data_IF_220778588205
#
_entry.id   IF_220778588205
#
_cell.length_a   1.000
_cell.length_b   1.000
_cell.length_c   1.000
_cell.angle_alpha   90.00
_cell.angle_beta   90.00
_cell.angle_gamma   90.00
#
_symmetry.space_group_name_H-M   'P 1'
#
loop_
_entity.id
_entity.type
_entity.pdbx_description
1 polymer ?
#
# COMPACT_ATOMS: atom_id res chain seq x y z
N UNK A 1 -0.45 10.50 12.14
CA UNK A 1 -1.18 9.91 13.00
C UNK A 1 -2.28 8.79 12.37
N UNK A 2 -1.99 8.08 11.81
CA UNK A 2 -2.73 6.84 11.35
C UNK A 2 -4.05 6.86 12.15
N UNK A 3 -5.11 6.88 11.34
CA UNK A 3 -6.19 6.66 12.15
C UNK A 3 -6.60 5.62 11.34
N UNK A 4 -6.97 4.40 12.37
CA UNK A 4 -7.30 3.01 12.25
C UNK A 4 -8.77 2.84 11.73
N UNK A 5 -8.78 2.56 10.65
CA UNK A 5 -10.53 2.50 10.30
C UNK A 5 -10.97 1.33 11.08
N UNK A 6 -9.94 0.70 11.01
CA UNK A 6 -10.51 -0.98 11.83
C UNK A 6 -10.12 -1.24 13.10
N UNK A 7 -10.36 -2.24 13.67
CA UNK A 7 -9.95 -2.46 14.94
C UNK A 7 -10.19 -4.52 14.43
N UNK A 8 -8.80 -5.56 14.84
CA UNK A 8 -9.26 -6.62 14.74
C UNK A 8 -9.13 -7.19 15.98
N UNK A 9 -9.70 -7.95 16.13
CA UNK A 9 -10.27 -8.86 17.74
C UNK A 9 -10.81 -10.54 17.39
N UNK A 10 -10.35 -11.60 17.84
CA UNK A 10 -10.44 -13.07 17.97
C UNK A 10 -12.34 -13.01 17.90
N UNK A 11 -12.33 -13.93 16.83
CA UNK A 11 -14.06 -14.42 16.95
C UNK A 11 -14.25 -14.79 17.89
N UNK A 12 -15.58 -14.97 18.30
CA UNK A 12 -16.01 -15.66 19.07
C UNK A 12 -17.54 -15.62 18.65
N UNK A 13 -18.23 -16.69 19.75
CA UNK A 13 -19.56 -17.02 19.23
C UNK A 13 -20.77 -15.88 19.46
N UNK A 14 -20.58 -14.81 20.25
CA UNK A 14 -21.12 -13.83 20.50
C UNK A 14 -21.20 -12.53 19.39
N UNK A 15 -20.39 -13.15 18.52
CA UNK A 15 -19.95 -12.02 17.15
C UNK A 15 -21.26 -13.07 16.19
N UNK A 16 -21.57 -14.12 16.33
CA UNK A 16 -22.16 -14.79 15.27
C UNK A 16 -23.67 -14.11 14.48
N UNK A 17 -24.37 -13.12 15.38
CA UNK A 17 -25.70 -12.35 15.34
C UNK A 17 -24.61 -11.13 14.05
N UNK A 18 -23.73 -10.54 14.26
CA UNK A 18 -23.17 -9.46 13.64
C UNK A 18 -22.82 -10.43 11.80
N UNK A 19 -22.13 -11.17 12.01
CA UNK A 19 -22.01 -11.85 11.17
C UNK A 19 -22.91 -12.54 10.66
N UNK A 20 -23.81 -13.07 10.56
CA UNK A 20 -25.12 -13.67 9.63
C UNK A 20 -25.36 -13.27 8.93
N UNK A 21 -25.29 -11.65 8.61
CA UNK A 21 -26.01 -11.25 7.17
C UNK A 21 -24.59 -11.36 6.36
N UNK A 22 -23.67 -11.21 6.59
CA UNK A 22 -22.30 -11.11 5.78
C UNK A 22 -22.20 -12.40 5.49
N UNK A 23 -22.61 -13.59 6.23
CA UNK A 23 -22.79 -15.36 5.68
C UNK A 23 -23.58 -15.58 5.07
N UNK A 24 -25.30 -14.51 5.61
CA UNK A 24 -26.09 -15.00 4.31
C UNK A 24 -26.03 -14.97 3.11
N UNK A 25 -25.13 -13.23 2.56
CA UNK A 25 -24.82 -12.75 1.68
C UNK A 25 -24.11 -13.41 0.21
N UNK A 26 -24.64 -14.15 -0.82
CA UNK A 26 -24.32 -14.92 -1.96
C UNK A 26 -22.84 -14.09 -2.57
N UNK A 27 -23.20 -12.92 -2.37
CA UNK A 27 -22.24 -11.63 -3.55
C UNK A 27 -20.95 -12.21 -2.49
N UNK A 28 -21.19 -11.95 -1.23
CA UNK A 28 -19.55 -12.21 -0.09
C UNK A 28 -19.59 -13.92 -0.28
N UNK A 29 -20.31 -14.67 -0.25
CA UNK A 29 -20.15 -16.51 0.57
C UNK A 29 -19.65 -17.15 -1.17
N UNK A 30 -19.89 -16.57 -2.57
CA UNK A 30 -19.47 -17.01 -3.46
C UNK A 30 -17.88 -17.17 -3.44
N UNK A 31 -17.48 -16.21 -2.96
CA UNK A 31 -15.74 -16.28 -2.69
C UNK A 31 -15.14 -16.89 -1.87
N UNK A 32 -16.25 -17.52 -0.51
CA UNK A 32 -15.30 -18.51 0.04
C UNK A 32 -15.59 -19.76 -0.06
N UNK A 33 -15.19 -20.49 1.30
CA UNK A 33 -14.43 -22.01 1.23
C UNK A 33 -16.43 -22.39 2.05
N UNK A 34 -17.39 -21.50 2.48
CA UNK A 34 -18.29 -22.29 3.10
C UNK A 34 -19.39 -21.67 2.51
N UNK A 35 -20.40 -22.42 2.30
CA UNK A 35 -22.11 -22.20 2.05
C UNK A 35 -22.89 -21.43 3.02
N UNK A 36 -23.84 -20.58 2.64
CA UNK A 36 -24.59 -19.66 2.32
C UNK A 36 -24.82 -20.41 4.19
N UNK A 37 -24.96 -19.52 4.55
CA UNK A 37 -25.65 -19.47 6.10
C UNK A 37 -26.97 -18.77 6.40
N UNK A 38 -28.01 -19.68 6.64
CA UNK A 38 -29.15 -19.24 6.42
C UNK A 38 -29.56 -19.74 8.15
N UNK A 39 -28.88 -19.81 9.30
CA UNK A 39 -29.61 -19.33 10.68
C UNK A 39 -28.24 -18.95 11.44
N UNK A 40 -28.99 -18.41 12.99
CA UNK A 40 -28.01 -18.11 13.38
C UNK A 40 -27.02 -19.49 14.59
N UNK A 41 -27.78 -20.42 14.45
CA UNK A 41 -27.22 -21.48 14.49
C UNK A 41 -26.07 -22.37 13.36
N UNK A 42 -26.00 -22.26 12.38
CA UNK A 42 -25.29 -22.40 11.51
C UNK A 42 -23.65 -21.03 11.82
N UNK A 43 -24.37 -19.73 11.92
CA UNK A 43 -23.25 -18.88 12.17
C UNK A 43 -22.70 -19.31 13.33
N UNK A 44 -23.20 -19.99 14.51
CA UNK A 44 -22.46 -19.86 15.51
C UNK A 44 -21.63 -21.36 15.59
N UNK A 45 -22.17 -22.27 14.72
CA UNK A 45 -21.41 -23.70 14.59
C UNK A 45 -20.20 -23.81 13.75
N UNK A 46 -20.36 -22.84 12.57
CA UNK A 46 -19.14 -22.38 11.54
C UNK A 46 -18.44 -21.53 12.67
N UNK A 47 -18.30 -20.85 13.51
CA UNK A 47 -17.67 -20.36 14.43
C UNK A 47 -16.68 -20.99 15.39
N UNK A 48 -17.49 -22.00 16.16
CA UNK A 48 -16.82 -23.03 16.50
C UNK A 48 -15.86 -24.10 15.75
N UNK A 49 -16.72 -24.64 14.76
CA UNK A 49 -15.63 -24.94 14.01
C UNK A 49 -14.34 -24.22 13.85
N UNK A 50 -14.15 -22.97 13.77
CA UNK A 50 -13.06 -21.69 13.40
C UNK A 50 -12.02 -22.24 14.69
N UNK A 51 -12.79 -21.93 15.58
CA UNK A 51 -12.07 -21.69 17.22
C UNK A 51 -11.61 -23.07 17.19
N UNK A 52 -12.03 -24.65 16.87
CA UNK A 52 -11.74 -25.95 17.00
C UNK A 52 -10.11 -26.74 16.01
N UNK A 53 -10.10 -25.18 15.05
CA UNK A 53 -9.52 -25.45 14.09
C UNK A 53 -7.92 -25.20 14.21
N UNK A 54 -6.89 -26.46 14.29
CA UNK A 54 -5.57 -26.13 14.35
C UNK A 54 -4.99 -25.52 13.44
N UNK A 55 -3.69 -24.70 14.34
CA UNK A 55 -2.86 -23.97 13.20
C UNK A 55 -3.67 -22.97 12.58
N UNK A 56 -4.49 -22.51 12.98
CA UNK A 56 -5.43 -21.09 12.39
C UNK A 56 -5.60 -20.05 12.68
N UNK A 57 -5.58 -18.53 12.55
CA UNK A 57 -6.41 -17.65 13.52
C UNK A 57 -7.53 -16.98 13.20
N UNK A 58 -8.88 -16.41 13.86
CA UNK A 58 -9.72 -15.74 13.01
C UNK A 58 -9.57 -14.23 13.77
N UNK A 59 -10.36 -13.61 13.40
CA UNK A 59 -10.20 -12.44 13.63
C UNK A 59 -12.15 -11.61 13.12
N UNK A 60 -12.88 -10.85 14.23
CA UNK A 60 -13.74 -10.34 13.42
C UNK A 60 -12.73 -8.59 12.91
N UNK A 61 -13.50 -7.92 11.77
CA UNK A 61 -13.04 -6.79 11.37
C UNK A 61 -13.98 -5.65 12.11
N UNK A 62 -13.53 -4.95 13.13
CA UNK A 62 -14.53 -4.35 13.67
C UNK A 62 -14.17 -2.63 13.31
N UNK A 63 -15.43 -2.09 12.60
CA UNK A 63 -15.20 -0.48 12.41
C UNK A 63 -14.49 0.21 13.37
N UNK A 64 -13.91 1.72 13.39
CA UNK A 64 -13.09 2.53 14.48
C UNK A 64 -14.59 2.57 15.29
N UNK A 65 -16.03 3.00 15.04
CA UNK A 65 -16.88 3.09 15.82
C UNK A 65 -16.82 2.34 17.27
N UNK A 66 -16.06 0.72 16.94
CA UNK A 66 -15.99 -0.08 17.83
C UNK A 66 -16.73 -0.94 18.17
N UNK A 67 -17.70 -1.09 17.54
CA UNK A 67 -19.49 -2.21 17.86
C UNK A 67 -19.79 -2.39 16.20
N UNK A 68 -19.71 -1.96 15.22
CA UNK A 68 -19.83 -2.65 14.04
C UNK A 68 -18.75 -3.98 13.57
N UNK A 69 -19.21 -5.09 13.48
CA UNK A 69 -18.32 -6.32 13.10
C UNK A 69 -18.66 -5.93 11.48
N UNK A 70 -17.59 -6.02 10.46
CA UNK A 70 -17.80 -5.76 8.88
C UNK A 70 -17.65 -6.36 8.35
N UNK A 71 -16.56 -7.00 8.42
CA UNK A 71 -16.08 -8.97 8.33
C UNK A 71 -14.96 -9.85 9.09
N UNK A 72 -14.33 -10.71 8.55
CA UNK A 72 -14.07 -11.24 9.33
C UNK A 72 -12.21 -11.20 8.47
N UNK A 73 -10.78 -11.72 9.14
CA UNK A 73 -9.45 -11.76 8.81
C UNK A 73 -8.76 -12.79 9.26
N UNK A 74 -7.85 -13.45 8.70
CA UNK A 74 -7.00 -14.56 9.90
C UNK A 74 -5.96 -15.30 8.44
N UNK A 75 -5.33 -16.26 9.60
CA UNK A 75 -4.64 -17.09 9.15
C UNK A 75 -4.82 -18.64 9.10
N UNK A 76 -4.84 -19.15 7.92
CA UNK A 76 -4.86 -20.60 8.15
C UNK A 76 -3.21 -21.12 7.52
N UNK A 77 -3.39 -22.28 7.61
CA UNK A 77 -2.31 -23.08 7.43
C UNK A 77 -1.09 -22.52 8.13
N UNK A 78 -1.33 -22.34 9.30
CA UNK A 78 -0.15 -21.85 10.19
C UNK A 78 1.14 -22.79 10.41
N UNK A 79 2.44 -22.49 9.96
CA UNK A 79 3.30 -23.28 9.87
C UNK A 79 4.66 -22.69 10.77
N UNK A 80 4.96 -22.95 11.93
CA UNK A 80 6.04 -22.08 12.64
C UNK A 80 6.97 -22.95 12.57
N UNK A 81 7.34 -23.74 11.62
CA UNK A 81 8.61 -24.87 11.32
C UNK A 81 9.22 -23.87 10.18
N UNK A 82 7.95 -23.47 9.11
CA UNK A 82 8.70 -22.61 7.70
C UNK A 82 8.41 -21.13 8.17
N UNK A 83 7.92 -20.75 9.15
CA UNK A 83 7.29 -19.27 9.35
C UNK A 83 6.45 -18.90 8.43
N UNK A 84 5.63 -19.72 7.85
CA UNK A 84 4.30 -19.83 6.93
C UNK A 84 2.76 -19.51 6.91
N UNK A 85 1.85 -19.26 6.69
CA UNK A 85 0.53 -18.86 6.64
C UNK A 85 -0.30 -18.59 5.20
N UNK A 86 -1.45 -19.56 5.09
CA UNK A 86 -2.51 -18.40 3.97
C UNK A 86 -2.85 -17.32 4.59
N UNK A 87 -3.22 -16.55 4.34
CA UNK A 87 -4.23 -15.30 4.90
C UNK A 87 -5.44 -15.42 4.20
N UNK A 88 -6.80 -15.50 4.63
CA UNK A 88 -8.20 -15.70 4.54
C UNK A 88 -9.19 -14.19 4.98
N UNK A 89 -9.39 -14.05 4.33
CA UNK A 89 -10.73 -12.89 4.52
C UNK A 89 -11.50 -12.56 4.19
N UNK A 90 -12.96 -11.86 4.47
CA UNK A 90 -14.08 -11.66 4.15
C UNK A 90 -14.45 -10.67 4.38
N UNK A 91 -15.29 -9.76 3.59
CA UNK A 91 -16.00 -8.17 4.30
C UNK A 91 -17.46 -8.46 3.60
N UNK A 92 -18.58 -7.86 4.21
CA UNK A 92 -19.43 -7.31 4.02
C UNK A 92 -20.05 -6.78 2.66
N UNK A 93 -20.74 -6.77 2.11
CA UNK A 93 -20.73 -6.35 0.39
C UNK A 93 -21.17 -4.60 0.88
N UNK A 94 -21.93 -4.25 1.62
CA UNK A 94 -22.39 -2.76 2.07
C UNK A 94 -21.18 -2.22 2.37
N UNK A 95 -19.93 -2.77 2.75
CA UNK A 95 -19.02 -2.55 3.11
C UNK A 95 -17.63 -2.46 2.26
N UNK A 96 -17.32 -2.44 1.35
CA UNK A 96 -17.17 -2.90 -0.32
C UNK A 96 -16.33 -1.65 -0.76
N UNK A 97 -15.31 -1.54 -1.28
CA UNK A 97 -14.46 -0.23 -1.79
C UNK A 97 -14.43 1.12 -0.99
N UNK A 98 -14.54 0.68 -0.01
CA UNK A 98 -14.22 1.78 1.01
C UNK A 98 -13.03 1.56 1.98
N UNK A 99 -12.11 1.13 2.10
CA UNK A 99 -11.21 0.95 2.63
C UNK A 99 -11.02 0.07 3.72
N UNK A 100 -11.85 -0.55 3.96
CA UNK A 100 -11.80 -1.04 5.00
C UNK A 100 -10.79 -2.76 5.40
N UNK A 101 -11.04 -3.22 4.42
CA UNK A 101 -10.68 -4.22 3.74
C UNK A 101 -8.69 -4.19 3.73
N UNK A 102 -8.43 -3.09 3.04
CA UNK A 102 -7.14 -3.10 2.95
C UNK A 102 -6.52 -2.27 4.61
N UNK A 103 -7.60 -1.89 5.31
CA UNK A 103 -6.52 -1.08 6.71
C UNK A 103 -6.88 -2.89 7.45
N UNK A 104 -7.40 -3.69 7.22
CA UNK A 104 -7.30 -4.69 7.74
C UNK A 104 -6.39 -5.40 7.17
N UNK A 105 -6.31 -5.76 6.25
CA UNK A 105 -4.97 -6.69 5.45
C UNK A 105 -3.59 -5.83 6.46
N UNK A 106 -4.07 -4.54 6.32
CA UNK A 106 -2.78 -4.30 6.35
C UNK A 106 -2.22 -4.54 7.76
N UNK A 107 -3.08 -4.47 9.02
CA UNK A 107 -3.40 -5.24 10.28
C UNK A 107 -2.83 -6.67 10.26
N UNK A 108 -3.55 -7.22 9.51
CA UNK A 108 -3.41 -8.64 9.96
C UNK A 108 -1.82 -8.71 9.23
N UNK A 109 -0.97 -8.02 8.50
CA UNK A 109 0.29 -8.46 8.13
C UNK A 109 0.79 -7.76 9.12
N UNK A 110 1.21 -6.68 10.02
CA UNK A 110 1.66 -6.44 11.24
C UNK A 110 1.55 -7.92 12.25
N UNK A 111 0.29 -8.05 12.37
CA UNK A 111 0.22 -9.30 13.23
C UNK A 111 1.19 -10.60 12.46
N UNK A 112 1.10 -11.10 11.31
CA UNK A 112 1.52 -12.28 10.93
C UNK A 112 3.57 -11.95 10.98
N UNK A 113 3.68 -10.83 10.24
CA UNK A 113 5.09 -10.19 10.06
C UNK A 113 6.03 -10.00 11.49
N UNK A 114 5.19 -8.82 12.43
CA UNK A 114 5.76 -8.50 13.48
C UNK A 114 5.74 -9.34 14.65
N UNK A 115 4.37 -9.62 14.89
CA UNK A 115 3.82 -10.66 16.42
C UNK A 115 4.01 -11.71 16.10
N UNK A 116 3.83 -12.96 15.12
CA UNK A 116 3.89 -14.05 14.49
C UNK A 116 5.46 -14.24 14.22
N UNK A 117 6.30 -13.39 13.46
CA UNK A 117 7.54 -13.23 13.72
C UNK A 117 7.99 -14.60 12.21
N UNK A 118 6.40 -14.51 11.41
CA UNK A 118 6.75 -15.28 10.19
C UNK A 118 7.35 -14.63 9.02
N UNK A 119 8.23 -15.48 8.22
CA UNK A 119 8.95 -15.52 6.86
C UNK A 119 7.92 -14.51 5.62
N UNK A 120 6.91 -15.94 5.46
CA UNK A 120 5.97 -15.57 4.71
C UNK A 120 4.41 -15.62 4.55
N UNK A 121 3.80 -14.97 3.94
CA UNK A 121 2.49 -15.04 3.79
C UNK A 121 1.93 -14.75 2.95
N UNK A 122 1.06 -15.82 2.08
CA UNK A 122 0.45 -16.49 0.99
C UNK A 122 -1.00 -15.84 1.06
N UNK A 123 -1.85 -15.69 -0.31
CA UNK A 123 -3.21 -15.26 -0.38
C UNK A 123 -3.38 -15.70 -1.58
N UNK A 124 -4.41 -16.94 -1.85
CA UNK A 124 -5.46 -17.45 -2.58
C UNK A 124 -6.50 -16.76 -2.90
N UNK A 125 -6.48 -16.30 -4.20
CA UNK A 125 -7.66 -15.54 -4.61
C UNK A 125 -8.15 -16.05 -6.13
N UNK A 126 -9.70 -16.55 -6.13
CA UNK A 126 -10.19 -16.92 -7.22
C UNK A 126 -9.88 -15.64 -8.65
N UNK A 127 -9.79 -16.40 -9.59
CA UNK A 127 -9.18 -15.50 -10.94
C UNK A 127 -9.88 -14.41 -11.50
N UNK A 128 -11.91 -14.80 -10.99
CA UNK A 128 -12.50 -13.87 -11.31
C UNK A 128 -13.00 -12.62 -10.55
N UNK A 129 -12.07 -13.11 -9.39
CA UNK A 129 -12.15 -12.27 -7.89
C UNK A 129 -11.66 -11.23 -8.31
N UNK A 130 -11.51 -10.03 -8.84
CA UNK A 130 -10.62 -8.83 -9.70
C UNK A 130 -10.40 -8.07 -8.27
N UNK A 131 -11.46 -8.03 -7.55
CA UNK A 131 -11.13 -6.74 -6.26
C UNK A 131 -10.17 -7.39 -5.40
N UNK A 132 -10.24 -8.85 -5.35
CA UNK A 132 -9.17 -9.43 -4.00
C UNK A 132 -7.46 -9.20 -4.84
N UNK A 133 -7.63 -9.58 -5.86
CA UNK A 133 -6.38 -9.13 -6.85
C UNK A 133 -5.98 -7.87 -6.82
N UNK A 134 -6.76 -7.08 -6.81
CA UNK A 134 -6.26 -5.50 -6.93
C UNK A 134 -5.74 -5.59 -5.54
N UNK A 135 -6.51 -5.75 -4.45
CA UNK A 135 -6.08 -5.48 -2.80
C UNK A 135 -4.91 -6.21 -2.58
N UNK A 136 -4.64 -7.08 -3.04
CA UNK A 136 -3.52 -8.24 -2.55
C UNK A 136 -2.53 -7.68 -3.46
N UNK A 137 -2.65 -7.22 -4.62
CA UNK A 137 -0.85 -6.31 -5.75
C UNK A 137 -0.86 -5.18 -4.65
N UNK A 138 -2.07 -4.20 -4.61
CA UNK A 138 -1.88 -3.07 -3.84
C UNK A 138 -0.87 -3.23 -2.29
N UNK A 139 -1.05 -4.36 -1.62
CA UNK A 139 -0.80 -4.30 -0.49
C UNK A 139 0.42 -5.54 -0.74
N UNK A 140 1.45 -5.46 -1.69
CA UNK A 140 2.65 -5.80 -2.45
C UNK A 140 3.22 -7.19 -2.22
N UNK A 141 1.74 -7.79 -2.54
CA UNK A 141 1.86 -9.27 -2.56
C UNK A 141 1.74 -9.58 -4.58
N UNK A 142 3.03 -10.57 -4.68
CA UNK A 142 3.42 -10.93 -5.53
C UNK A 142 2.68 -12.21 -6.13
N UNK A 143 2.54 -12.43 -7.89
CA UNK A 143 1.24 -13.58 -8.27
C UNK A 143 2.84 -14.43 -8.29
N UNK A 144 2.79 -15.46 -7.93
CA UNK A 144 3.65 -16.84 -8.04
C UNK A 144 2.82 -17.58 -9.11
N UNK A 145 1.92 -18.00 -9.27
CA UNK A 145 1.61 -19.13 -10.19
C UNK A 145 -0.20 -19.32 -10.22
N UNK A 146 -0.81 -20.06 -10.95
CA UNK A 146 -2.25 -20.35 -10.97
C UNK A 146 -2.59 -21.89 -11.07
N UNK A 147 -3.24 -22.11 -9.80
CA UNK A 147 -3.86 -23.45 -9.55
C UNK A 147 -5.01 -23.45 -10.50
N UNK A 148 -4.73 -24.45 -11.41
CA UNK A 148 -6.18 -24.79 -12.57
C UNK A 148 -7.13 -25.09 -11.86
N UNK A 149 -8.44 -24.91 -11.99
CA UNK A 149 -9.54 -25.37 -11.57
C UNK A 149 -9.27 -25.70 -10.40
N UNK A 150 -8.24 -24.64 -9.39
CA UNK A 150 -7.57 -25.37 -8.21
C UNK A 150 -9.33 -25.11 -6.83
N UNK A 151 -10.33 -24.88 -7.69
CA UNK A 151 -11.61 -24.88 -6.96
C UNK A 151 -13.20 -25.14 -7.46
N UNK A 152 -13.76 -25.66 -6.69
CA UNK A 152 -15.12 -25.75 -7.08
C UNK A 152 -16.68 -25.34 -6.62
N UNK A 153 -17.38 -24.30 -7.31
CA UNK A 153 -17.93 -23.52 -6.58
C UNK A 153 -19.28 -24.03 -7.81
N UNK A 154 -20.51 -24.23 -6.74
CA UNK A 154 -21.61 -24.60 -7.98
C UNK A 154 -21.83 -25.28 -9.12
N UNK A 155 -21.09 -26.49 -8.82
CA UNK A 155 -20.80 -27.07 -9.68
C UNK A 155 -19.54 -27.01 -10.77
N UNK A 156 -19.18 -25.88 -11.41
CA UNK A 156 -17.94 -25.36 -11.69
C UNK A 156 -16.82 -25.12 -11.36
N UNK A 157 -15.81 -25.59 -12.27
CA UNK A 157 -14.07 -25.15 -11.86
C UNK A 157 -13.86 -24.43 -12.05
N UNK A 158 -12.76 -23.62 -11.74
CA UNK A 158 -12.20 -21.81 -11.54
C UNK A 158 -10.50 -22.22 -10.66
N UNK A 159 -10.31 -21.58 -11.71
CA UNK A 159 -8.94 -21.09 -11.24
C UNK A 159 -8.70 -20.21 -10.18
N UNK A 160 -7.29 -20.79 -9.40
CA UNK A 160 -6.99 -20.25 -8.35
C UNK A 160 -5.99 -19.47 -8.65
N UNK A 161 -5.75 -18.21 -8.20
CA UNK A 161 -4.18 -17.24 -8.46
C UNK A 161 -3.80 -17.79 -7.14
N UNK A 162 -2.34 -17.77 -7.23
CA UNK A 162 -1.23 -17.91 -6.22
C UNK A 162 -0.92 -16.35 -5.62
N UNK A 163 -0.48 -15.85 -4.57
CA UNK A 163 0.35 -14.77 -4.43
C UNK A 163 1.05 -15.02 -3.20
N UNK A 164 2.16 -14.10 -3.18
CA UNK A 164 3.02 -14.17 -1.59
C UNK A 164 3.68 -12.93 -1.33
N UNK A 165 3.94 -12.77 -0.23
CA UNK A 165 4.83 -11.32 0.22
C UNK A 165 5.35 -12.30 1.73
N UNK A 166 7.06 -11.86 1.26
CA UNK A 166 8.09 -12.14 2.29
C UNK A 166 8.31 -11.06 2.95
N UNK A 167 8.54 -10.96 4.62
CA UNK A 167 9.12 -10.54 5.52
C UNK A 167 9.94 -9.37 5.02
N UNK A 168 10.97 -9.71 4.22
CA UNK A 168 11.59 -8.71 3.42
C UNK A 168 11.34 -7.66 3.09
N UNK A 169 10.24 -7.86 1.82
CA UNK A 169 9.37 -7.20 1.17
C UNK A 169 8.61 -6.11 2.05
N UNK A 170 8.15 -7.10 3.14
CA UNK A 170 6.93 -6.10 4.10
C UNK A 170 8.09 -5.18 4.52
N UNK A 171 8.68 -5.79 5.12
CA UNK A 171 9.87 -4.13 5.87
C UNK A 171 10.66 -3.84 4.80
N UNK A 172 11.00 -3.86 3.76
CA UNK A 172 11.09 -2.59 2.77
C UNK A 172 10.27 -1.60 2.48
N UNK A 173 8.45 -1.85 2.58
CA UNK A 173 7.82 -1.06 2.49
C UNK A 173 7.52 -0.32 3.46
N UNK A 174 7.80 -1.10 4.40
CA UNK A 174 7.43 -0.39 5.71
C UNK A 174 8.15 0.67 6.18
N UNK A 175 9.70 -0.13 6.39
CA UNK A 175 10.87 1.28 6.37
C UNK A 175 10.55 2.67 5.23
N UNK A 176 9.46 2.07 4.49
CA UNK A 176 9.13 3.58 3.97
C UNK A 176 8.13 3.80 4.86
N UNK A 177 7.07 3.26 5.42
CA UNK A 177 6.46 3.78 6.41
C UNK A 177 7.07 4.69 7.86
N UNK A 178 8.18 4.59 7.69
CA UNK A 178 8.85 5.39 8.57
C UNK A 178 9.67 6.52 7.83
N UNK A 179 8.93 7.21 6.78
CA UNK A 179 9.56 8.12 6.24
C UNK A 179 8.66 9.04 6.45
N UNK A 180 9.81 10.53 7.35
CA UNK A 180 9.34 11.61 7.67
C UNK A 180 10.22 12.03 9.12
N UNK A 181 10.37 12.91 8.86
CA UNK A 181 11.02 13.42 10.02
C UNK A 181 10.41 14.80 10.96
N UNK A 182 10.47 14.23 12.48
CA UNK A 182 10.17 15.20 13.59
C UNK A 182 10.38 16.57 13.42
N UNK A 183 11.95 16.84 12.97
CA UNK A 183 12.61 17.93 13.01
C UNK A 183 12.23 19.24 11.93
N UNK A 184 12.30 20.63 12.66
CA UNK A 184 11.73 21.49 11.85
C UNK A 184 12.90 21.71 11.54
N UNK A 185 13.25 21.73 9.70
CA UNK A 185 14.67 22.10 8.47
C UNK A 185 13.69 23.70 8.24
N UNK A 186 14.86 24.62 8.50
CA UNK A 186 14.65 25.87 7.61
C UNK A 186 15.79 25.91 6.45
N UNK A 187 14.73 25.79 5.37
CA UNK A 187 15.34 25.21 4.13
C UNK A 187 16.57 26.27 3.73
N UNK A 188 16.16 27.56 3.84
CA UNK A 188 17.30 28.73 3.33
C UNK A 188 18.36 28.78 4.33
N UNK A 189 18.35 28.43 5.75
CA UNK A 189 19.61 28.94 6.47
C UNK A 189 20.33 27.35 5.75
N UNK A 190 19.98 26.56 5.35
CA UNK A 190 20.71 24.95 4.78
C UNK A 190 21.65 25.51 4.01
N UNK A 191 21.11 26.29 2.97
CA UNK A 191 21.40 26.84 1.89
C UNK A 191 22.78 28.08 2.28
N UNK A 192 22.52 29.06 3.04
CA UNK A 192 23.28 30.00 3.18
C UNK A 192 24.65 30.01 3.05
N UNK A 193 25.35 29.22 3.32
CA UNK A 193 26.86 28.64 2.72
C UNK A 193 27.00 27.93 1.54
N UNK A 194 26.29 27.53 0.93
CA UNK A 194 26.17 26.86 0.08
C UNK A 194 26.35 28.05 -1.23
N UNK A 195 27.83 28.44 -2.12
CA UNK A 195 28.50 29.51 -3.11
C UNK A 195 28.09 28.61 -4.22
N UNK A 196 27.89 27.13 -4.08
CA UNK A 196 28.43 26.61 -5.73
C UNK A 196 27.12 25.35 -5.41
N UNK A 197 27.24 24.35 -6.31
CA UNK A 197 26.16 23.34 -6.71
C UNK A 197 25.86 22.40 -5.25
N UNK A 198 24.76 22.06 -5.35
CA UNK A 198 24.26 21.68 -4.08
C UNK A 198 22.83 20.89 -4.62
N UNK A 199 22.56 19.46 -4.23
CA UNK A 199 21.25 19.03 -4.58
C UNK A 199 21.67 17.77 -3.34
N UNK A 200 20.91 17.92 -2.29
CA UNK A 200 20.73 16.79 -1.09
C UNK A 200 19.16 16.92 -1.17
N UNK A 201 18.96 15.18 -0.37
CA UNK A 201 18.18 14.74 0.34
C UNK A 201 17.57 15.77 1.70
N UNK A 202 16.55 16.22 1.90
CA UNK A 202 15.88 17.00 2.88
C UNK A 202 15.09 16.56 3.88
N UNK A 203 14.02 15.49 2.36
CA UNK A 203 13.13 14.69 3.12
C UNK A 203 12.90 13.66 2.35
N UNK A 204 12.06 12.81 2.62
CA UNK A 204 11.71 11.33 1.99
C UNK A 204 9.57 11.72 2.41
N UNK A 205 9.37 11.48 1.77
CA UNK A 205 7.76 11.72 1.87
C UNK A 205 6.96 9.73 0.86
N UNK A 206 6.80 9.13 1.77
CA UNK A 206 6.32 7.79 0.73
C UNK A 206 7.31 7.49 0.46
N UNK A 207 6.92 7.19 -0.88
CA UNK A 207 8.26 6.34 -2.39
C UNK A 207 8.82 7.63 -2.91
N UNK A 208 8.59 8.88 -2.36
CA UNK A 208 9.05 10.34 -3.09
C UNK A 208 10.58 10.70 -1.89
N UNK A 209 11.19 11.66 -2.83
CA UNK A 209 12.14 12.57 -1.96
C UNK A 209 12.01 13.39 -2.23
N UNK A 210 12.38 14.89 -1.20
CA UNK A 210 12.06 16.20 -1.29
C UNK A 210 13.61 16.31 -0.97
N UNK A 211 14.08 16.90 -2.46
CA UNK A 211 15.32 17.17 -2.74
C UNK A 211 15.75 19.08 -2.69
N UNK A 212 16.95 19.42 -1.95
CA UNK A 212 16.72 20.88 -1.48
C UNK A 212 18.11 21.43 -2.40
N UNK A 213 18.06 22.37 -3.77
CA UNK A 213 19.06 22.37 -4.73
C UNK A 213 19.61 23.62 -4.55
N UNK A 214 20.21 24.30 -4.95
CA UNK A 214 20.96 25.36 -5.37
C UNK A 214 21.52 25.06 -6.66
N UNK A 215 21.26 26.39 -7.26
CA UNK A 215 22.05 25.97 -8.53
C UNK A 215 22.00 27.52 -9.30
N UNK A 216 23.47 27.18 -10.06
CA UNK A 216 24.38 28.57 -10.69
C UNK A 216 24.43 28.21 -11.96
N UNK A 217 23.68 28.35 -12.82
CA UNK A 217 24.26 27.58 -14.02
C UNK A 217 23.06 26.71 -14.53
N UNK A 218 23.62 25.85 -15.48
CA UNK A 218 22.67 25.08 -16.89
C UNK A 218 23.30 23.64 -16.44
N UNK A 219 21.87 22.71 -16.20
CA UNK A 219 21.53 21.22 -15.84
C UNK A 219 21.94 20.74 -17.47
N UNK A 220 22.06 19.48 -17.33
CA UNK A 220 21.92 18.48 -18.72
C UNK A 220 20.56 18.30 -19.30
N UNK A 221 20.46 18.49 -20.52
CA UNK A 221 19.12 17.76 -21.06
C UNK A 221 18.80 16.01 -20.28
N UNK A 222 17.90 15.92 -19.59
CA UNK A 222 17.15 14.83 -19.06
C UNK A 222 15.88 14.54 -18.94
N UNK A 223 15.00 13.33 -18.93
CA UNK A 223 14.33 12.55 -18.42
C UNK A 223 14.06 11.78 -17.33
N UNK A 224 12.38 11.74 -16.52
CA UNK A 224 12.60 10.55 -15.76
C UNK A 224 11.60 9.99 -16.36
N UNK A 225 11.70 8.58 -17.09
CA UNK A 225 10.62 7.68 -17.59
C UNK A 225 9.42 7.45 -16.79
N UNK A 226 9.31 7.07 -15.38
CA UNK A 226 8.40 6.59 -15.27
C UNK A 226 7.87 7.48 -13.43
N UNK A 227 8.63 9.00 -13.89
CA UNK A 227 8.05 9.36 -12.82
C UNK A 227 7.99 10.97 -13.17
N UNK A 228 6.92 11.75 -12.67
CA UNK A 228 7.22 13.09 -12.69
C UNK A 228 8.38 14.23 -11.76
N UNK A 229 8.31 14.67 -12.33
CA UNK A 229 9.69 15.61 -11.53
C UNK A 229 8.77 16.96 -11.12
N UNK A 230 8.84 17.62 -9.65
CA UNK A 230 8.17 18.55 -9.76
C UNK A 230 9.39 19.78 -8.99
N UNK A 231 9.03 21.10 -9.13
CA UNK A 231 10.02 22.33 -9.03
C UNK A 231 9.10 23.09 -8.64
N UNK A 232 9.71 24.03 -7.18
CA UNK A 232 9.11 25.16 -6.02
C UNK A 232 10.48 25.60 -6.08
N UNK A 233 10.40 27.20 -6.65
CA UNK A 233 11.62 27.99 -6.13
C UNK A 233 11.63 29.03 -4.89
N UNK A 234 12.60 28.84 -3.86
CA UNK A 234 12.45 29.26 -2.60
C UNK A 234 12.97 30.88 -2.72
N UNK A 235 14.44 30.59 -3.62
CA UNK A 235 14.93 31.48 -3.76
C UNK A 235 15.50 32.01 -5.28
N UNK A 236 15.59 33.11 -5.83
CA UNK A 236 16.05 33.56 -7.48
C UNK A 236 15.00 33.86 -8.56
N UNK A 237 15.62 32.91 -9.90
CA UNK A 237 14.75 32.36 -10.27
C UNK A 237 15.30 31.32 -11.47
N UNK A 238 14.29 30.27 -11.72
CA UNK A 238 14.11 28.68 -11.67
C UNK A 238 14.16 29.05 -13.90
N UNK A 239 14.34 28.71 -14.61
CA UNK A 239 14.42 28.28 -15.89
C UNK A 239 14.27 27.05 -16.41
N UNK A 240 13.14 26.94 -16.83
CA UNK A 240 12.83 25.11 -17.18
C UNK A 240 12.46 25.06 -18.33
N UNK A 241 13.45 24.53 -19.44
CA UNK A 241 13.16 24.47 -20.85
C UNK A 241 12.78 23.06 -21.38
N UNK A 242 11.86 22.99 -22.24
CA UNK A 242 11.27 22.02 -22.54
C UNK A 242 11.09 21.94 -24.09
N UNK A 243 11.36 21.16 -24.37
CA UNK A 243 11.14 21.39 -26.65
C UNK A 243 10.68 22.72 -27.06
N UNK A 244 9.70 23.21 -27.05
CA UNK A 244 9.06 23.79 -27.82
C UNK A 244 9.07 25.63 -26.42
N UNK A 245 9.08 25.43 -25.53
CA UNK A 245 9.33 26.62 -24.60
C UNK A 245 9.91 26.66 -23.41
N UNK A 246 10.08 27.72 -23.07
CA UNK A 246 11.04 27.84 -21.86
C UNK A 246 9.76 28.50 -20.78
N UNK A 247 9.71 28.05 -19.72
CA UNK A 247 9.42 28.11 -18.55
C UNK A 247 10.05 29.08 -17.04
N UNK A 248 9.82 29.90 -16.64
CA UNK A 248 10.16 30.75 -16.07
C UNK A 248 9.61 30.68 -15.11
N UNK A 249 10.22 30.54 -13.75
CA UNK A 249 10.09 30.67 -11.98
C UNK A 249 10.37 31.17 -11.35
N UNK A 250 9.17 31.74 -10.69
CA UNK A 250 9.79 32.87 -9.37
C UNK A 250 9.46 32.39 -7.79
N UNK A 251 9.90 32.98 -7.19
CA UNK A 251 9.85 32.48 -5.61
C UNK A 251 8.59 32.03 -5.81
N UNK A 252 7.79 31.01 -4.78
CA UNK A 252 6.67 30.71 -4.17
C UNK A 252 6.26 30.37 -5.80
N UNK A 253 6.74 30.32 -6.75
CA UNK A 253 6.20 29.45 -8.05
C UNK A 253 6.15 27.71 -8.29
N UNK A 254 5.35 27.23 -8.31
CA UNK A 254 5.27 25.75 -8.81
C UNK A 254 5.19 25.17 -10.41
N UNK A 255 5.77 24.35 -10.50
CA UNK A 255 6.09 23.69 -12.03
C UNK A 255 6.04 21.75 -12.15
N UNK A 256 5.37 21.38 -13.00
CA UNK A 256 5.66 19.91 -12.50
C UNK A 256 6.15 19.36 -14.29
N UNK A 257 6.78 18.89 -14.56
CA UNK A 257 7.05 17.72 -15.68
C UNK A 257 6.42 16.80 -15.42
N UNK A 258 5.48 16.00 -16.12
CA UNK A 258 5.26 14.79 -16.86
C UNK A 258 6.58 13.60 -16.89
N UNK A 259 6.04 12.19 -16.42
CA UNK A 259 7.34 11.54 -17.01
C UNK A 259 7.27 10.71 -18.82
N UNK A 260 8.76 10.88 -18.93
CA UNK A 260 8.88 10.99 -20.09
C UNK A 260 9.31 12.45 -20.95
N UNK A 261 9.13 13.57 -20.33
CA UNK A 261 9.22 14.50 -21.16
C UNK A 261 10.77 15.36 -20.85
N UNK A 262 11.58 15.41 -22.08
CA UNK A 262 12.99 15.77 -22.03
C UNK A 262 13.08 17.14 -21.46
N UNK A 263 13.64 17.79 -20.55
CA UNK A 263 13.60 18.47 -19.94
C UNK A 263 14.96 19.25 -19.41
N UNK A 264 15.17 20.60 -19.28
CA UNK A 264 16.47 21.21 -18.74
C UNK A 264 16.54 22.55 -17.81
N UNK A 265 16.60 22.13 -16.46
CA UNK A 265 16.63 23.22 -15.43
C UNK A 265 17.89 24.04 -16.19
N UNK A 266 17.89 25.28 -15.59
CA UNK A 266 18.89 26.43 -16.32
C UNK A 266 18.47 27.56 -14.94
N UNK A 267 19.96 28.82 -14.61
CA UNK A 267 19.33 29.79 -14.01
C UNK A 267 20.82 30.40 -13.93
N UNK A 268 20.35 31.91 -14.42
CA UNK A 268 21.65 33.05 -14.03
C UNK A 268 21.97 33.63 -13.26
N UNK A 269 21.49 33.27 -11.85
CA UNK A 269 22.04 33.24 -10.93
C UNK A 269 21.65 32.72 -9.54
N UNK A 270 22.08 32.92 -8.26
CA UNK A 270 22.23 31.77 -7.17
C UNK A 270 20.70 31.24 -6.95
N UNK A 271 19.96 30.41 -7.54
CA UNK A 271 18.98 30.14 -7.68
C UNK A 271 18.63 28.81 -6.63
N UNK A 272 18.29 28.42 -5.61
CA UNK A 272 17.21 27.81 -4.43
C UNK A 272 16.28 27.29 -4.77
N UNK A 273 16.32 25.99 -5.18
CA UNK A 273 14.27 25.57 -5.27
C UNK A 273 14.08 23.92 -4.34
N UNK A 274 13.01 23.36 -4.59
CA UNK A 274 12.96 21.97 -3.84
C UNK A 274 12.34 21.34 -4.95
N UNK A 275 12.99 20.10 -5.54
CA UNK A 275 12.74 18.86 -6.17
C UNK A 275 11.66 17.84 -5.19
N UNK A 276 10.60 17.41 -6.30
CA UNK A 276 9.71 16.19 -5.66
C UNK A 276 9.96 15.21 -7.14
N UNK A 277 10.37 14.27 -6.05
CA UNK A 277 10.46 13.19 -7.67
C UNK A 277 10.62 11.89 -6.61
N UNK A 278 10.25 10.43 -7.24
CA UNK A 278 10.30 9.15 -6.20
C UNK A 278 12.19 8.80 -6.20
N UNK A 279 12.43 8.33 -4.88
CA UNK A 279 13.30 7.81 -4.13
C UNK A 279 14.23 7.34 -5.26
N UNK A 280 13.49 6.25 -6.11
CA UNK A 280 14.21 5.13 -7.11
C UNK A 280 14.21 6.11 -8.65
N UNK A 281 14.60 6.42 -9.19
CA UNK A 281 14.05 7.08 -10.92
C UNK A 281 15.86 6.54 -11.33
N UNK A 282 15.19 6.29 -12.85
CA UNK A 282 16.10 6.01 -13.95
C UNK A 282 16.19 7.53 -14.45
N UNK A 283 17.17 8.18 -14.43
CA UNK A 283 17.66 9.63 -15.45
C UNK A 283 18.26 9.13 -16.42
N UNK A 284 17.71 9.53 -17.57
CA UNK A 284 18.25 9.13 -19.30
C UNK A 284 18.54 10.40 -19.67
N UNK A 285 19.59 10.92 -19.96
CA UNK A 285 19.87 12.00 -20.38
C UNK A 285 21.22 12.05 -20.67
N UNK A 286 21.74 13.20 -21.80
CA UNK A 286 23.02 13.35 -22.06
C UNK A 286 23.45 15.23 -21.92
#
# INVERSE_FOLDING_TARGET
MTHNLVLLKPISEEDANALLPIWSDAAVTKWTRYPISQSLTEAKTRIKQLEQTKHTSRYTIKKHDNQTIIGTCGFKRLNFLHETAEIEFELGSAFWRQGFMTAALQELLRIGFDRLQLNRLEVKVNADNIASQQLVRRAGFQQEGTIRQGRKWEGQFQDVLLFSLLHSEFRSSAAAEQIGQLELLHLLDLTKHSASYMNEIVSEVNDHVVRLAVIDGDYHWHKHDDCDEAFLVLEGELYIDIEEKTVSLQPGDLFTIPAGVMHRTRSKQRTVNICFEKAVNEITGS
#
